data_IF_104716221826
#
_entry.id   IF_104716221826
#
_cell.length_a   1.000
_cell.length_b   1.000
_cell.length_c   1.000
_cell.angle_alpha   90.00
_cell.angle_beta   90.00
_cell.angle_gamma   90.00
#
_symmetry.space_group_name_H-M   'P 1'
#
loop_
_entity.id
_entity.type
_entity.pdbx_description
1 polymer ?
#
# COMPACT_ATOMS: atom_id res chain seq x y z
N UNK A 1 -10.94 -19.85 5.49
CA UNK A 1 -11.08 -18.28 5.38
C UNK A 1 -9.81 -17.91 5.63
N UNK A 2 -9.37 -17.05 4.56
CA UNK A 2 -8.35 -16.37 4.46
C UNK A 2 -8.09 -14.63 4.94
N UNK A 3 -7.31 -14.56 6.35
CA UNK A 3 -7.18 -13.29 6.88
C UNK A 3 -6.04 -12.46 6.18
N UNK A 4 -6.78 -11.33 5.32
CA UNK A 4 -6.00 -10.11 4.75
C UNK A 4 -5.51 -8.94 5.05
N UNK A 5 -5.11 -8.58 4.56
CA UNK A 5 -4.69 -6.69 4.87
C UNK A 5 -4.88 -6.40 3.98
N UNK A 6 -5.65 -5.45 3.18
CA UNK A 6 -5.33 -4.41 2.47
C UNK A 6 -4.45 -3.12 2.33
N UNK A 7 -4.06 -3.59 1.07
CA UNK A 7 -2.23 -2.85 0.91
C UNK A 7 -1.40 -3.11 1.91
N UNK A 8 -1.28 -4.65 2.16
CA UNK A 8 -0.05 -5.69 3.09
C UNK A 8 1.17 -5.00 2.56
N UNK A 9 2.07 -4.66 3.27
CA UNK A 9 3.27 -4.73 3.21
C UNK A 9 3.80 -2.95 2.41
N UNK A 10 2.77 -2.52 1.94
CA UNK A 10 2.83 -0.67 2.10
C UNK A 10 2.07 -0.04 3.53
N UNK A 11 2.82 0.23 3.90
CA UNK A 11 2.65 1.29 5.67
C UNK A 11 1.46 2.64 5.14
N UNK A 12 1.10 3.16 3.94
CA UNK A 12 0.53 4.68 3.97
C UNK A 12 -0.85 3.69 3.52
N UNK A 13 -1.26 2.41 2.99
CA UNK A 13 -1.89 1.48 2.22
C UNK A 13 -2.85 0.73 3.04
N UNK A 14 -2.24 0.34 3.83
CA UNK A 14 -2.38 -0.74 4.79
C UNK A 14 -3.73 -0.59 5.20
N UNK A 15 -4.77 -1.31 5.54
CA UNK A 15 -6.08 -0.91 6.17
C UNK A 15 -7.25 0.53 6.20
N UNK A 16 -6.28 0.78 4.22
CA UNK A 16 -6.81 2.36 4.09
C UNK A 16 -8.06 2.41 2.83
N UNK A 17 -9.48 2.60 3.10
CA UNK A 17 -9.98 2.46 2.07
C UNK A 17 -9.73 4.03 1.43
N UNK A 18 -9.28 4.75 1.81
CA UNK A 18 -8.82 6.08 0.43
C UNK A 18 -7.81 5.89 -0.46
N UNK A 19 -7.07 4.15 -0.37
CA UNK A 19 -6.58 3.78 -1.75
C UNK A 19 -7.34 2.42 -2.69
N UNK A 20 -8.75 2.50 -2.25
CA UNK A 20 -9.20 1.82 -2.98
C UNK A 20 -9.41 2.37 -4.78
N UNK A 21 -9.21 2.25 -5.64
CA UNK A 21 -9.08 2.29 -7.10
C UNK A 21 -8.36 3.23 -7.64
N UNK A 22 -7.44 3.73 -6.26
CA UNK A 22 -6.37 5.21 -6.34
C UNK A 22 -5.54 5.04 -6.46
N UNK A 23 -4.68 5.36 -7.63
CA UNK A 23 -3.59 4.88 -7.97
C UNK A 23 -2.51 6.11 -7.23
N UNK A 24 -1.33 5.67 -6.25
CA UNK A 24 -0.59 6.38 -5.78
C UNK A 24 0.20 7.66 -6.60
N UNK A 25 0.98 8.52 -6.03
CA UNK A 25 1.54 9.08 -6.41
C UNK A 25 3.29 8.95 -6.60
N UNK A 26 3.78 9.59 -7.46
CA UNK A 26 5.13 9.71 -7.82
C UNK A 26 5.91 8.79 -6.71
N UNK A 27 5.66 10.20 -5.49
CA UNK A 27 6.83 10.20 -4.29
C UNK A 27 6.19 8.66 -3.32
N UNK A 28 4.69 8.74 -3.32
CA UNK A 28 3.83 6.90 -2.85
C UNK A 28 4.73 6.21 -3.54
N UNK A 29 4.69 6.08 -4.82
CA UNK A 29 5.09 5.46 -5.73
C UNK A 29 6.54 4.75 -5.22
N UNK A 30 7.21 5.43 -4.91
CA UNK A 30 8.96 5.43 -4.52
C UNK A 30 9.20 4.51 -3.36
N UNK A 31 7.93 5.08 -2.52
CA UNK A 31 8.02 5.03 -1.25
C UNK A 31 8.04 3.57 -0.91
N UNK A 32 6.22 3.15 -1.72
CA UNK A 32 5.75 2.14 -1.42
C UNK A 32 7.02 0.85 -2.33
N UNK A 33 7.84 1.31 -3.22
CA UNK A 33 9.17 0.54 -3.86
C UNK A 33 10.22 0.47 -2.85
N UNK A 34 10.39 1.12 -1.98
CA UNK A 34 11.55 0.73 -1.11
C UNK A 34 10.80 -0.17 -0.22
N UNK A 35 9.38 0.66 0.90
CA UNK A 35 9.10 -0.58 1.46
C UNK A 35 8.56 -2.00 1.12
N UNK A 36 8.16 -2.43 -0.16
CA UNK A 36 8.54 -3.93 -0.23
C UNK A 36 9.75 -4.60 -0.63
N UNK A 37 10.99 -3.60 -0.75
CA UNK A 37 12.48 -4.20 -0.79
C UNK A 37 12.96 -4.71 0.41
N UNK A 38 12.65 -4.06 1.43
CA UNK A 38 12.82 -4.36 2.82
C UNK A 38 12.56 -5.76 3.56
#
# INVERSE_FOLDING_TARGET
ICQTIKGKDVSFMENNPAFHGKAPSKEEMAQALKELAD
#
